data_IF_880099731291
#
_entry.id   IF_880099731291
#
_cell.length_a   1.000
_cell.length_b   1.000
_cell.length_c   1.000
_cell.angle_alpha   90.00
_cell.angle_beta   90.00
_cell.angle_gamma   90.00
#
_symmetry.space_group_name_H-M   'P 1'
#
loop_
_entity.id
_entity.type
_entity.pdbx_description
1 polymer ?
#
# COMPACT_ATOMS: atom_id res chain seq x y z
N UNK A 1 16.26 12.04 -4.38
CA UNK A 1 15.98 12.08 -2.97
C UNK A 1 15.35 10.82 -3.07
N UNK A 2 15.64 10.59 -1.77
CA UNK A 2 15.00 9.10 -0.76
C UNK A 2 14.57 9.61 0.02
N UNK A 3 12.97 9.04 0.17
CA UNK A 3 12.06 9.20 0.91
C UNK A 3 11.05 7.27 1.60
N UNK A 4 11.59 7.81 2.89
CA UNK A 4 11.67 6.29 3.51
C UNK A 4 10.13 7.02 4.66
N UNK A 5 9.03 6.02 4.55
CA UNK A 5 7.79 6.13 5.04
C UNK A 5 7.58 4.57 6.44
N UNK A 6 7.21 4.97 7.36
CA UNK A 6 6.61 3.59 8.01
C UNK A 6 5.17 4.07 9.02
N UNK A 7 4.64 3.31 9.14
CA UNK A 7 3.60 3.56 9.95
C UNK A 7 2.92 1.51 10.62
N UNK A 8 2.89 1.92 12.11
CA UNK A 8 2.34 0.76 12.61
C UNK A 8 1.38 1.35 13.33
N UNK A 9 0.34 0.37 14.01
CA UNK A 9 -1.00 0.65 13.86
C UNK A 9 -1.39 -0.76 14.90
N UNK A 10 -2.19 -0.20 16.22
CA UNK A 10 -2.75 -0.91 16.78
C UNK A 10 -3.93 -0.77 17.20
N UNK A 11 -4.88 -1.93 17.34
CA UNK A 11 -6.13 -1.48 17.58
C UNK A 11 -6.93 -2.40 18.47
N UNK A 12 -7.12 -1.69 19.71
CA UNK A 12 -7.85 -3.03 20.94
C UNK A 12 -9.20 -2.64 20.89
N UNK A 13 -10.35 -3.84 21.28
CA UNK A 13 -11.56 -3.19 21.14
C UNK A 13 -11.88 -3.37 23.24
N UNK A 14 -12.43 -2.32 23.58
CA UNK A 14 -12.49 -2.28 24.96
C UNK A 14 -14.01 -3.17 25.33
N UNK A 15 -14.15 -3.25 26.52
CA UNK A 15 -15.47 -4.08 27.13
C UNK A 15 -15.37 -5.12 27.08
N UNK A 16 -15.29 -6.07 26.03
CA UNK A 16 -15.13 -7.26 25.14
C UNK A 16 -15.96 -6.74 24.47
N UNK A 17 -16.17 -5.80 23.47
CA UNK A 17 -16.51 -6.30 22.21
C UNK A 17 -16.06 -6.54 21.19
N UNK A 18 -16.38 -6.46 20.05
CA UNK A 18 -15.40 -6.41 18.39
C UNK A 18 -14.55 -5.29 17.77
N UNK A 19 -14.04 -5.23 17.26
CA UNK A 19 -13.93 -4.36 16.82
C UNK A 19 -14.21 -4.29 15.19
N UNK A 20 -15.36 -3.01 15.03
CA UNK A 20 -15.91 -3.33 13.80
C UNK A 20 -15.28 -3.60 11.89
N UNK A 21 -15.36 -4.02 11.17
CA UNK A 21 -14.49 -3.95 9.98
C UNK A 21 -14.40 -2.83 9.39
N UNK A 22 -14.84 -2.09 9.39
CA UNK A 22 -14.91 -0.74 8.48
C UNK A 22 -13.92 0.24 9.98
N UNK A 23 -13.26 -0.23 10.39
CA UNK A 23 -12.44 1.00 11.65
C UNK A 23 -11.19 -0.14 11.55
N UNK A 24 -10.76 -1.80 11.03
CA UNK A 24 -10.12 -2.36 11.00
C UNK A 24 -8.73 -1.69 9.61
N UNK A 25 -7.77 -2.18 10.17
CA UNK A 25 -6.65 -1.56 9.00
C UNK A 25 -6.77 -2.62 7.55
N UNK A 26 -7.06 -2.12 6.50
CA UNK A 26 -6.61 -2.31 5.19
C UNK A 26 -5.18 -1.75 4.82
N UNK A 27 -4.14 -2.55 4.35
CA UNK A 27 -3.50 -2.24 3.25
C UNK A 27 -3.44 -2.36 1.67
N UNK A 28 -2.67 -2.19 0.56
CA UNK A 28 -2.89 -2.37 -0.35
C UNK A 28 -3.51 -1.22 -1.24
N UNK A 29 -3.09 -0.80 -2.35
CA UNK A 29 -3.07 0.61 -3.23
C UNK A 29 -1.83 1.34 -3.31
N UNK A 30 -2.36 2.87 -3.54
CA UNK A 30 -1.03 3.44 -3.97
C UNK A 30 -0.82 4.21 -2.77
N UNK A 31 -1.59 4.32 -1.82
CA UNK A 31 -0.80 5.19 -0.57
C UNK A 31 -0.36 4.03 0.14
N UNK A 32 -0.65 3.04 0.38
CA UNK A 32 0.00 2.17 1.33
C UNK A 32 1.24 0.78 0.31
N UNK A 33 0.61 -0.04 0.03
CA UNK A 33 1.50 -1.24 -0.77
C UNK A 33 0.97 -1.22 -2.53
N UNK A 34 1.58 -0.68 -3.20
CA UNK A 34 1.37 -0.02 -4.48
C UNK A 34 1.64 -1.98 -4.89
N UNK A 35 0.48 -2.32 -6.15
CA UNK A 35 0.65 -3.25 -6.89
C UNK A 35 0.05 -4.25 -6.24
N UNK A 36 -1.03 -4.55 -4.91
CA UNK A 36 -1.24 -5.34 -4.50
C UNK A 36 -2.79 -4.35 -4.26
N UNK A 37 -4.30 -4.76 -4.59
CA UNK A 37 -5.39 -3.85 -4.44
C UNK A 37 -5.69 -4.15 -3.04
N UNK A 38 -5.68 -4.99 -2.45
CA UNK A 38 -5.87 -4.97 -0.59
C UNK A 38 -5.15 -6.60 0.04
N UNK A 39 -4.70 -5.65 1.58
CA UNK A 39 -4.14 -6.65 1.97
C UNK A 39 -4.01 -6.59 3.80
N UNK A 40 -4.43 -7.77 3.80
CA UNK A 40 -4.79 -8.23 5.37
C UNK A 40 -5.64 -9.43 5.27
N UNK A 41 -6.34 -9.61 6.60
CA UNK A 41 -7.19 -11.03 7.07
C UNK A 41 -8.31 -11.22 6.02
N UNK A 42 -8.55 -12.40 5.49
CA UNK A 42 -10.05 -12.17 4.88
C UNK A 42 -11.09 -12.89 5.64
N UNK A 43 -12.41 -12.87 5.45
CA UNK A 43 -13.22 -13.95 5.61
C UNK A 43 -12.96 -15.24 5.20
N UNK A 44 -12.81 -16.60 5.72
CA UNK A 44 -12.65 -17.83 5.17
C UNK A 44 -13.69 -18.03 4.67
N UNK A 45 -15.16 -17.78 4.36
CA UNK A 45 -16.08 -18.24 3.61
C UNK A 45 -16.10 -17.27 2.28
N UNK A 46 -16.42 -16.11 2.03
CA UNK A 46 -16.74 -15.51 1.45
C UNK A 46 -15.42 -14.42 0.38
N UNK A 47 -13.93 -14.55 0.92
CA UNK A 47 -12.89 -14.42 0.41
C UNK A 47 -12.42 -12.69 0.40
N UNK A 48 -13.42 -11.98 1.07
CA UNK A 48 -13.58 -10.87 1.52
C UNK A 48 -12.40 -10.15 2.03
N UNK A 49 -12.08 -8.82 2.10
CA UNK A 49 -10.77 -8.51 3.10
C UNK A 49 -11.66 -7.97 4.31
N UNK A 50 -10.95 -8.26 5.43
CA UNK A 50 -11.90 -7.93 6.67
C UNK A 50 -11.23 -7.05 7.12
N UNK A 51 -9.80 -7.00 7.25
CA UNK A 51 -9.11 -6.30 7.97
C UNK A 51 -8.38 -6.53 8.73
N UNK A 52 -7.35 -6.16 9.69
CA UNK A 52 -6.85 -6.45 10.86
C UNK A 52 -7.09 -5.25 11.66
N UNK A 53 -6.06 -5.84 12.72
CA UNK A 53 -6.16 -4.92 14.44
C UNK A 53 -5.18 -4.81 14.47
N UNK A 54 -3.91 -5.21 13.56
CA UNK A 54 -2.50 -4.61 13.88
C UNK A 54 -2.25 -4.39 12.32
N UNK A 55 -0.98 -3.51 11.72
CA UNK A 55 -0.88 -3.03 10.95
C UNK A 55 1.06 -2.74 11.20
N UNK A 56 1.31 -3.20 10.17
CA UNK A 56 2.85 -2.63 9.98
C UNK A 56 3.07 -2.44 8.50
N UNK A 57 3.77 -1.07 7.80
CA UNK A 57 4.01 -0.68 6.56
C UNK A 57 5.54 -0.37 6.85
N UNK A 58 6.04 -0.44 5.70
CA UNK A 58 7.57 -0.14 5.48
C UNK A 58 6.98 0.38 3.69
N UNK A 59 7.13 2.18 3.39
CA UNK A 59 7.66 2.42 1.88
C UNK A 59 8.98 2.96 2.00
N UNK A 60 9.57 2.25 0.90
CA UNK A 60 10.93 3.17 0.42
C UNK A 60 11.23 3.25 -0.95
N UNK A 61 11.18 5.18 -0.82
CA UNK A 61 11.18 5.91 -2.69
C UNK A 61 12.36 5.94 -2.89
N UNK A 62 12.75 5.90 -4.17
CA UNK A 62 13.58 6.81 -4.68
C UNK A 62 13.01 7.65 -5.72
N UNK A 63 13.05 9.15 -5.68
CA UNK A 63 12.12 10.19 -6.42
C UNK A 63 13.54 10.50 -7.35
N UNK A 64 13.61 10.48 -8.56
CA UNK A 64 14.62 11.40 -9.65
C UNK A 64 13.70 12.60 -10.56
N UNK A 65 14.14 13.69 -10.95
CA UNK A 65 13.71 14.61 -11.92
C UNK A 65 14.10 13.91 -13.33
N UNK A 66 13.17 13.37 -13.54
CA UNK A 66 12.71 13.26 -15.66
C UNK A 66 12.78 14.14 -16.61
N UNK A 67 11.98 15.37 -15.86
CA UNK A 67 11.47 16.41 -17.30
C UNK A 67 11.33 17.84 -15.73
N UNK A 68 12.82 18.30 -15.74
CA UNK A 68 12.33 19.43 -14.33
C UNK A 68 11.59 20.49 -14.85
N UNK A 69 11.48 21.09 -16.08
CA UNK A 69 10.96 22.33 -16.87
C UNK A 69 9.25 21.65 -16.50
N UNK A 70 8.76 20.50 -16.82
CA UNK A 70 7.69 20.03 -16.67
C UNK A 70 7.01 19.39 -15.33
N UNK A 71 7.74 19.99 -14.40
CA UNK A 71 7.50 19.24 -13.30
C UNK A 71 7.14 17.67 -12.84
N UNK A 72 7.88 16.81 -13.80
CA UNK A 72 7.49 15.28 -14.11
C UNK A 72 8.91 14.98 -13.28
N UNK A 73 8.82 13.86 -12.62
CA UNK A 73 8.92 13.14 -11.45
C UNK A 73 8.98 11.76 -11.59
N UNK A 74 10.54 11.05 -12.12
CA UNK A 74 10.24 9.24 -12.08
C UNK A 74 10.33 8.96 -10.50
N UNK A 75 9.86 8.06 -10.11
CA UNK A 75 9.63 7.57 -8.58
C UNK A 75 10.70 5.40 -9.39
N UNK A 76 10.92 4.92 -8.07
CA UNK A 76 11.45 3.88 -8.12
C UNK A 76 11.08 3.33 -6.63
N UNK A 77 10.22 2.04 -6.22
CA UNK A 77 9.92 1.62 -5.06
C UNK A 77 10.01 0.38 -4.60
N UNK A 78 10.05 0.11 -2.83
CA UNK A 78 10.00 -1.30 -2.13
C UNK A 78 9.09 -0.93 -1.13
N UNK A 79 7.71 -1.47 -1.62
CA UNK A 79 6.93 -1.64 -0.74
C UNK A 79 7.15 -2.76 0.16
N UNK A 80 6.53 -3.13 1.61
CA UNK A 80 6.70 -4.22 2.77
C UNK A 80 5.47 -3.81 3.75
N UNK A 81 4.81 -4.84 4.35
CA UNK A 81 3.55 -4.60 4.81
C UNK A 81 2.84 -5.51 5.16
N UNK A 82 1.91 -5.59 6.07
CA UNK A 82 0.54 -6.61 6.29
C UNK A 82 -0.28 -6.22 7.38
N UNK A 83 -1.87 -6.28 7.77
CA UNK A 83 -2.38 -6.34 8.61
C UNK A 83 -2.53 -8.08 9.07
N UNK A 84 -2.90 -7.67 10.38
CA UNK A 84 -3.20 -9.03 10.88
C UNK A 84 -4.16 -8.86 11.85
N UNK A 85 -4.82 -10.19 12.03
CA UNK A 85 -5.54 -10.34 13.72
C UNK A 85 -4.70 -10.23 15.05
N UNK A 86 -4.89 -9.14 15.88
CA UNK A 86 -4.10 -9.65 17.06
C UNK A 86 -2.59 -8.76 16.86
N UNK A 87 -1.51 -10.14 16.95
CA UNK A 87 -0.57 -9.98 16.86
C UNK A 87 -0.05 -9.87 15.32
N UNK A 88 1.22 -9.14 15.39
CA UNK A 88 2.57 -8.68 14.74
C UNK A 88 3.11 -9.93 14.04
N UNK A 89 2.99 -10.42 12.81
CA UNK A 89 3.40 -11.73 12.20
C UNK A 89 4.79 -10.93 11.06
N UNK A 90 6.02 -10.97 11.64
CA UNK A 90 7.10 -10.58 10.49
C UNK A 90 7.21 -11.31 9.43
N UNK A 91 7.01 -12.88 9.37
CA UNK A 91 7.12 -13.83 8.85
C UNK A 91 5.85 -13.74 7.51
N UNK A 92 4.53 -13.09 7.68
CA UNK A 92 3.92 -13.34 6.67
C UNK A 92 3.60 -11.37 6.35
N UNK A 93 4.84 -10.83 5.66
CA UNK A 93 5.00 -9.83 4.70
C UNK A 93 4.81 -9.64 3.57
N UNK A 94 3.81 -8.90 3.05
CA UNK A 94 3.47 -8.50 1.75
C UNK A 94 4.41 -7.66 1.05
N UNK A 95 5.26 -7.88 0.16
CA UNK A 95 6.54 -7.02 -0.63
C UNK A 95 6.14 -7.13 -2.28
N UNK A 96 6.07 -5.44 -2.24
CA UNK A 96 6.10 -5.45 -3.72
C UNK A 96 7.13 -4.22 -4.26
N UNK A 97 7.69 -4.41 -5.49
CA UNK A 97 8.70 -2.90 -6.01
C UNK A 97 8.26 -2.79 -7.48
N UNK A 98 8.48 -1.80 -7.73
CA UNK A 98 8.15 -0.96 -8.92
C UNK A 98 8.50 0.60 -9.57
N UNK A 99 7.90 1.38 -9.85
CA UNK A 99 8.10 2.01 -10.75
C UNK A 99 7.20 2.86 -10.70
N UNK A 100 7.30 4.87 -10.91
CA UNK A 100 5.81 5.42 -11.50
C UNK A 100 7.17 6.78 -11.72
N UNK A 101 5.64 7.46 -12.04
CA UNK A 101 5.30 8.65 -12.83
C UNK A 101 5.04 10.02 -11.64
N UNK A 102 5.47 10.76 -11.68
CA UNK A 102 4.83 11.65 -10.68
C UNK A 102 4.45 12.85 -11.54
N UNK A 103 3.73 14.04 -11.96
CA UNK A 103 4.03 15.18 -12.79
C UNK A 103 2.90 15.98 -12.02
N UNK A 104 3.39 17.06 -11.53
CA UNK A 104 2.30 18.85 -10.76
C UNK A 104 2.19 18.48 -12.62
N UNK A 105 0.82 18.60 -12.92
CA UNK A 105 0.27 18.73 -14.51
C UNK A 105 -0.66 20.10 -13.95
N UNK A 106 -0.74 20.97 -15.27
CA UNK A 106 -2.33 22.34 -15.12
C UNK A 106 -3.39 21.94 -14.36
N UNK A 107 -3.18 20.65 -14.24
CA UNK A 107 -5.01 20.24 -13.63
C UNK A 107 -4.81 19.72 -12.41
N UNK A 108 -3.59 19.80 -11.99
CA UNK A 108 -2.98 19.04 -10.81
C UNK A 108 -2.48 18.18 -10.33
N UNK A 109 -1.96 17.51 -9.60
CA UNK A 109 -0.61 15.86 -9.41
C UNK A 109 -1.48 14.74 -9.72
N UNK A 110 -0.50 14.40 -10.68
CA UNK A 110 -1.05 13.18 -11.46
C UNK A 110 0.40 11.95 -11.12
N UNK A 111 -0.36 10.85 -10.35
CA UNK A 111 0.35 9.30 -10.11
C UNK A 111 0.38 8.77 -10.98
N UNK A 112 1.25 7.73 -11.85
CA UNK A 112 1.29 6.54 -12.27
C UNK A 112 2.19 5.70 -11.73
N UNK A 113 1.57 4.46 -10.52
CA UNK A 113 2.80 3.48 -10.59
C UNK A 113 2.13 2.20 -11.14
N UNK A 114 3.36 1.68 -11.16
CA UNK A 114 3.34 0.41 -11.60
C UNK A 114 4.08 -0.48 -10.43
N UNK A 115 3.21 -1.09 -9.88
CA UNK A 115 3.74 -2.20 -9.40
C UNK A 115 3.86 -3.84 -9.39
N UNK A 116 4.67 -4.16 -8.67
CA UNK A 116 5.27 -5.66 -8.85
C UNK A 116 5.20 -6.46 -7.66
N UNK A 117 4.37 -7.81 -8.21
CA UNK A 117 4.23 -8.57 -6.37
C UNK A 117 5.35 -9.60 -6.52
N UNK A 118 6.20 -9.70 -5.40
CA UNK A 118 7.67 -9.95 -5.78
C UNK A 118 7.07 -12.01 -4.22
N UNK A 119 6.41 -11.49 -3.63
CA UNK A 119 6.01 -12.52 -3.22
C UNK A 119 4.64 -13.30 -3.29
N UNK A 120 4.40 -13.53 -4.97
CA UNK A 120 2.96 -13.65 -5.53
C UNK A 120 2.52 -15.08 -4.36
N UNK A 121 1.30 -15.05 -4.29
CA UNK A 121 0.32 -16.12 -3.59
C UNK A 121 -0.46 -16.61 -5.03
N UNK A 122 -0.65 -17.88 -4.96
CA UNK A 122 -1.41 -18.76 -5.61
C UNK A 122 -2.69 -17.63 -6.17
N UNK A 123 -2.93 -17.62 -7.88
CA UNK A 123 -4.24 -16.76 -7.74
C UNK A 123 -4.38 -15.33 -7.87
N UNK A 124 -3.03 -14.72 -7.64
CA UNK A 124 -2.59 -13.11 -7.45
C UNK A 124 -2.50 -12.84 -8.96
N UNK A 125 -2.73 -11.46 -9.52
CA UNK A 125 -1.68 -10.84 -10.51
C UNK A 125 -0.33 -10.99 -9.86
N UNK A 126 0.02 -10.93 -10.99
CA UNK A 126 2.09 -10.34 -10.64
C UNK A 126 2.02 -9.07 -10.67
N UNK A 127 1.45 -8.03 -11.17
CA UNK A 127 1.55 -6.70 -11.32
C UNK A 127 0.39 -6.28 -11.22
N UNK A 128 0.06 -4.97 -10.81
CA UNK A 128 -1.03 -3.81 -10.96
C UNK A 128 -0.50 -2.67 -11.44
N UNK A 129 -1.68 -1.87 -12.08
CA UNK A 129 -1.41 -0.08 -12.11
C UNK A 129 -2.23 0.46 -10.80
N UNK A 130 -1.17 1.44 -10.06
CA UNK A 130 -2.31 2.32 -9.47
C UNK A 130 -2.23 3.97 -10.20
N UNK A 131 -3.04 4.47 -10.30
CA UNK A 131 -3.48 5.66 -10.90
C UNK A 131 -4.01 6.77 -9.91
N UNK A 132 -3.71 8.13 -9.65
CA UNK A 132 -4.67 9.10 -8.84
C UNK A 132 -4.54 10.17 -9.31
N UNK A 133 -5.72 11.01 -9.90
CA UNK A 133 -5.40 12.42 -10.25
C UNK A 133 -5.97 13.38 -9.24
N UNK A 134 -5.67 14.51 -8.73
CA UNK A 134 -5.72 15.75 -7.97
C UNK A 134 -5.12 14.98 -6.73
N UNK A 135 -5.60 16.29 -5.76
CA UNK A 135 -4.74 16.52 -4.31
C UNK A 135 -5.69 15.37 -3.35
N UNK A 136 -6.42 14.34 -3.82
CA UNK A 136 -6.85 13.25 -3.00
C UNK A 136 -5.77 12.35 -2.59
N UNK A 137 -5.15 12.95 -0.98
CA UNK A 137 -4.46 12.09 -0.56
C UNK A 137 -4.51 10.94 0.40
#
# INVERSE_FOLDING_TARGET
>A
MFSPRARIGYIQALEGKEVPVWERYILGGINSIRGLKDVGPRDPVTRDIIGGTTMLLFNFEFIFPLIKNAGMKGVVFFDTGNAWDYDYDLGDMRKTCGAGIRWYSPIGPLRLEWGYVLDRKEGEPAYRWDFTIGWFM
#
